data_IF_288077556303
#
_entry.id   IF_288077556303
#
_cell.length_a   1.000
_cell.length_b   1.000
_cell.length_c   1.000
_cell.angle_alpha   90.00
_cell.angle_beta   90.00
_cell.angle_gamma   90.00
#
_symmetry.space_group_name_H-M   'P 1'
#
loop_
_entity.id
_entity.type
_entity.pdbx_description
1 polymer ?
#
# COMPACT_ATOMS: atom_id res chain seq x y z
N UNK A 1 5.35 -20.40 -22.53
CA UNK A 1 6.61 -19.43 -21.60
C UNK A 1 6.27 -19.51 -20.42
N UNK A 2 6.69 -19.74 -19.13
CA UNK A 2 6.19 -19.38 -18.02
C UNK A 2 6.02 -17.59 -17.46
N UNK A 3 5.14 -17.36 -17.06
CA UNK A 3 5.26 -16.14 -16.50
C UNK A 3 6.17 -15.45 -15.89
N UNK A 4 6.90 -14.18 -16.02
CA UNK A 4 7.23 -13.41 -15.26
C UNK A 4 6.21 -12.55 -13.77
N UNK A 5 6.78 -13.08 -12.51
CA UNK A 5 5.67 -12.97 -11.38
C UNK A 5 6.12 -11.96 -10.33
N UNK A 6 5.63 -10.95 -9.79
CA UNK A 6 5.51 -10.01 -9.25
C UNK A 6 6.16 -10.90 -7.67
N UNK A 7 6.89 -10.15 -7.38
CA UNK A 7 7.85 -11.11 -5.93
C UNK A 7 8.04 -10.04 -4.17
N UNK A 8 6.44 -9.62 -3.96
CA UNK A 8 6.35 -9.16 -2.63
C UNK A 8 7.44 -9.34 -1.69
N UNK A 9 8.07 -8.37 -1.12
CA UNK A 9 8.92 -8.33 -0.08
C UNK A 9 8.23 -8.87 1.43
N UNK A 10 8.93 -9.91 1.69
CA UNK A 10 8.46 -10.26 3.21
C UNK A 10 8.27 -9.16 4.42
N UNK A 11 7.57 -9.07 4.56
CA UNK A 11 7.57 -7.73 6.18
C UNK A 11 7.50 -8.78 6.91
N UNK A 12 7.99 -8.35 8.23
CA UNK A 12 8.03 -8.73 9.22
C UNK A 12 6.15 -8.96 9.79
N UNK A 13 5.74 -9.88 10.55
CA UNK A 13 4.45 -9.64 11.17
C UNK A 13 4.28 -8.80 11.99
N UNK A 14 2.80 -7.99 11.65
CA UNK A 14 2.80 -7.31 12.53
C UNK A 14 2.39 -7.85 14.35
N UNK A 15 2.99 -7.19 15.55
CA UNK A 15 2.48 -7.80 16.79
C UNK A 15 0.94 -6.91 17.20
N UNK A 16 0.49 -7.78 18.04
CA UNK A 16 -1.24 -7.04 18.32
C UNK A 16 -1.11 -7.43 19.87
N UNK A 17 -2.01 -6.81 20.25
CA UNK A 17 -2.21 -7.19 21.73
C UNK A 17 -3.15 -8.56 21.61
N UNK A 18 -2.57 -9.72 22.59
CA UNK A 18 -3.22 -10.86 22.63
C UNK A 18 -4.76 -10.92 23.17
N UNK A 19 -5.33 -11.68 22.61
CA UNK A 19 -6.93 -11.64 23.07
C UNK A 19 -7.71 -10.86 22.48
N UNK A 20 -7.58 -9.54 21.30
CA UNK A 20 -8.91 -9.14 20.28
C UNK A 20 -9.17 -9.88 19.99
N UNK A 21 -10.87 -9.35 20.03
CA UNK A 21 -12.01 -10.13 19.13
C UNK A 21 -11.58 -10.64 17.94
N UNK A 22 -12.23 -10.81 16.70
CA UNK A 22 -11.71 -11.59 15.71
C UNK A 22 -11.78 -10.40 14.56
N UNK A 23 -13.04 -9.67 14.84
CA UNK A 23 -13.60 -8.51 14.12
C UNK A 23 -12.56 -7.39 14.59
N UNK A 24 -12.24 -7.08 15.57
CA UNK A 24 -11.37 -5.96 15.63
C UNK A 24 -9.77 -5.99 15.39
N UNK A 25 -9.60 -7.45 15.47
CA UNK A 25 -8.03 -7.87 14.66
C UNK A 25 -7.98 -7.49 13.16
N UNK A 26 -9.26 -8.18 12.65
CA UNK A 26 -9.81 -7.78 10.91
C UNK A 26 -9.38 -6.73 10.33
N UNK A 27 -10.14 -5.79 11.36
CA UNK A 27 -10.36 -3.91 11.04
C UNK A 27 -8.70 -3.30 10.84
N UNK A 28 -8.32 -4.12 12.29
CA UNK A 28 -6.59 -3.62 12.31
C UNK A 28 -5.72 -4.02 11.00
N UNK A 29 -5.96 -5.15 10.39
CA UNK A 29 -4.99 -5.82 9.30
C UNK A 29 -5.38 -5.45 8.61
N UNK A 30 -6.43 -5.07 7.81
CA UNK A 30 -6.92 -4.04 6.88
C UNK A 30 -6.43 -2.86 6.96
N UNK A 31 -6.81 -2.35 7.29
CA UNK A 31 -6.65 -0.53 7.86
C UNK A 31 -5.18 0.02 7.94
N UNK A 32 -4.13 -0.65 8.37
CA UNK A 32 -2.90 -0.33 8.66
C UNK A 32 -2.02 -0.15 7.84
N UNK A 33 -2.51 -0.89 6.17
CA UNK A 33 -1.61 -0.89 5.32
C UNK A 33 -2.02 0.71 4.62
N UNK A 34 -3.32 0.88 4.61
CA UNK A 34 -3.98 1.80 3.66
C UNK A 34 -3.36 3.48 4.05
N UNK A 35 -3.40 4.33 2.93
CA UNK A 35 -3.59 5.45 3.41
C UNK A 35 -4.10 5.83 4.02
N UNK A 36 -3.81 7.40 4.68
CA UNK A 36 -4.96 7.91 4.83
C UNK A 36 -5.32 9.13 3.31
N UNK A 37 -6.48 9.28 3.53
CA UNK A 37 -7.65 10.03 2.45
C UNK A 37 -7.15 11.50 2.70
N UNK A 38 -6.77 11.88 0.83
CA UNK A 38 -6.31 13.09 0.94
C UNK A 38 -4.73 13.48 0.65
N UNK A 39 -4.18 12.01 1.24
CA UNK A 39 -2.93 12.00 1.27
C UNK A 39 -2.14 12.39 0.03
N UNK A 40 -0.94 13.30 -0.36
CA UNK A 40 -0.44 13.39 -1.37
C UNK A 40 1.01 12.81 -1.35
N UNK A 41 0.76 11.46 -2.16
CA UNK A 41 1.85 10.60 -2.52
C UNK A 41 2.94 10.71 -3.35
N UNK A 42 4.01 10.81 -2.42
CA UNK A 42 5.26 11.28 -3.68
C UNK A 42 5.94 10.27 -3.89
N UNK A 43 6.68 10.65 -5.14
CA UNK A 43 6.96 9.75 -5.46
C UNK A 43 8.63 9.54 -6.21
N UNK A 44 9.40 8.63 -6.64
CA UNK A 44 10.79 9.70 -7.01
C UNK A 44 11.15 8.44 -7.83
N UNK A 45 11.90 8.54 -8.83
CA UNK A 45 12.79 7.93 -9.62
C UNK A 45 13.57 7.77 -9.90
N UNK A 46 14.87 6.84 -8.94
CA UNK A 46 16.45 6.87 -8.84
C UNK A 46 16.99 7.29 -10.25
N UNK A 47 17.73 8.17 -9.71
CA UNK A 47 18.49 8.96 -10.95
C UNK A 47 19.96 9.12 -11.34
N UNK A 48 20.79 8.74 -10.24
CA UNK A 48 21.96 9.10 -9.53
C UNK A 48 22.57 7.54 -9.83
N UNK A 49 23.93 7.52 -10.67
CA UNK A 49 24.58 6.97 -11.20
C UNK A 49 25.46 5.96 -10.01
N UNK A 50 25.31 6.68 -8.31
CA UNK A 50 25.59 5.67 -7.55
C UNK A 50 24.56 4.66 -6.51
N UNK A 51 23.11 5.29 -7.77
CA UNK A 51 21.90 4.61 -7.00
C UNK A 51 22.28 2.91 -8.33
N UNK A 52 22.47 1.78 -7.00
CA UNK A 52 22.44 0.56 -7.81
C UNK A 52 22.81 -0.90 -6.97
N UNK A 53 23.03 -1.73 -7.47
CA UNK A 53 23.56 -3.00 -6.60
C UNK A 53 24.81 -3.53 -7.06
N UNK A 54 25.15 -4.31 -6.39
CA UNK A 54 26.33 -4.90 -6.39
C UNK A 54 26.33 -6.11 -6.19
N UNK A 55 25.99 -6.88 -7.50
CA UNK A 55 25.41 -8.22 -7.69
C UNK A 55 26.88 -9.73 -7.69
N UNK A 56 27.15 -9.93 -6.70
CA UNK A 56 27.97 -11.20 -6.71
C UNK A 56 27.87 -12.14 -8.24
N UNK A 57 28.72 -12.45 -8.74
CA UNK A 57 28.40 -13.55 -10.08
C UNK A 57 28.56 -14.95 -9.52
N UNK A 58 27.92 -15.75 -9.55
CA UNK A 58 28.27 -17.35 -8.88
C UNK A 58 29.14 -17.93 -9.43
N UNK A 59 29.99 -18.56 -8.54
CA UNK A 59 31.02 -19.46 -9.27
C UNK A 59 32.37 -18.78 -9.36
N UNK A 60 32.41 -17.22 -9.28
CA UNK A 60 33.86 -16.37 -10.19
C UNK A 60 34.30 -15.91 -8.91
N UNK A 61 33.65 -15.42 -8.02
CA UNK A 61 33.68 -14.37 -6.70
C UNK A 61 34.18 -12.79 -7.28
N UNK A 62 33.65 -12.84 -8.26
CA UNK A 62 33.61 -11.17 -9.05
C UNK A 62 32.32 -10.85 -8.68
N UNK A 63 31.74 -9.63 -8.92
CA UNK A 63 30.91 -8.65 -8.85
C UNK A 63 31.05 -7.94 -9.99
N UNK A 64 29.37 -7.54 -10.41
CA UNK A 64 28.51 -6.92 -11.56
C UNK A 64 28.02 -5.56 -10.50
N UNK A 65 27.95 -4.69 -11.50
CA UNK A 65 27.27 -3.54 -10.89
C UNK A 65 26.09 -3.49 -11.73
N UNK A 66 25.06 -3.55 -10.90
CA UNK A 66 23.83 -2.76 -11.64
C UNK A 66 22.85 -1.56 -11.46
N UNK A 67 23.04 -0.95 -12.45
CA UNK A 67 21.80 0.41 -12.31
C UNK A 67 20.53 0.23 -11.93
N UNK A 68 19.99 1.15 -10.83
CA UNK A 68 18.50 1.10 -10.58
C UNK A 68 17.73 2.10 -11.94
N UNK A 69 18.51 2.68 -12.34
CA UNK A 69 17.87 4.28 -13.37
C UNK A 69 17.64 3.49 -14.52
N UNK A 70 15.85 3.78 -14.15
CA UNK A 70 15.54 3.20 -15.44
C UNK A 70 15.14 4.35 -16.55
N UNK A 71 14.94 3.72 -18.23
CA UNK A 71 15.17 4.87 -19.01
C UNK A 71 13.94 5.58 -18.89
N UNK A 72 13.90 6.43 -19.80
CA UNK A 72 13.11 7.57 -19.37
C UNK A 72 11.71 6.90 -19.98
N UNK A 73 11.73 6.22 -20.79
CA UNK A 73 10.37 5.71 -21.63
C UNK A 73 9.91 4.59 -21.03
N UNK A 74 10.52 4.22 -20.26
CA UNK A 74 10.22 3.49 -18.80
C UNK A 74 9.64 3.89 -17.61
N UNK A 75 10.02 5.39 -17.12
CA UNK A 75 9.15 5.98 -16.37
C UNK A 75 8.21 6.97 -16.64
N UNK A 76 8.02 6.75 -18.29
CA UNK A 76 6.49 7.51 -19.01
C UNK A 76 5.47 6.25 -19.16
N UNK A 77 5.59 5.08 -18.76
CA UNK A 77 4.77 4.16 -18.31
C UNK A 77 4.37 3.90 -16.79
N UNK A 78 5.17 3.94 -16.05
CA UNK A 78 4.87 3.94 -14.80
C UNK A 78 3.88 5.56 -14.29
N UNK A 79 3.90 6.66 -14.94
CA UNK A 79 3.75 8.03 -14.57
C UNK A 79 2.20 7.91 -15.45
N UNK A 80 2.20 7.28 -15.99
CA UNK A 80 0.90 6.77 -17.22
C UNK A 80 -0.14 5.87 -16.36
N UNK A 81 0.38 5.02 -15.47
CA UNK A 81 -0.23 3.84 -14.73
C UNK A 81 -0.75 4.78 -13.32
N UNK A 82 -0.02 5.72 -12.88
CA UNK A 82 -0.04 6.69 -11.85
C UNK A 82 -1.67 7.56 -11.62
N UNK A 83 -1.11 8.07 -13.30
CA UNK A 83 -2.58 8.65 -14.04
C UNK A 83 -3.74 8.13 -14.36
N UNK A 84 -3.91 6.49 -14.34
CA UNK A 84 -4.73 5.80 -15.12
C UNK A 84 -5.41 5.46 -13.26
N UNK A 85 -4.94 5.29 -12.13
CA UNK A 85 -5.43 4.82 -10.85
C UNK A 85 -5.61 6.30 -10.05
N UNK A 86 -5.15 7.13 -10.94
CA UNK A 86 -5.53 8.63 -10.35
C UNK A 86 -7.02 9.58 -10.87
N UNK A 87 -7.07 9.04 -12.75
CA UNK A 87 -8.09 9.03 -13.22
C UNK A 87 -9.41 8.55 -12.39
N UNK A 88 -9.46 7.44 -11.95
CA UNK A 88 -10.74 7.18 -10.95
C UNK A 88 -11.29 8.06 -10.31
N UNK A 89 -10.71 8.82 -9.84
CA UNK A 89 -11.21 10.00 -8.81
C UNK A 89 -10.71 9.31 -7.31
N UNK A 90 -10.08 9.00 -6.86
CA UNK A 90 -9.91 8.58 -5.73
C UNK A 90 -9.34 9.32 -5.19
N UNK A 91 -9.47 9.73 -3.60
CA UNK A 91 -9.07 10.96 -2.76
C UNK A 91 -7.90 10.65 -2.42
N UNK A 92 -6.84 10.06 -3.00
CA UNK A 92 -5.47 10.61 -3.11
C UNK A 92 -4.76 11.38 -4.05
N UNK A 93 -3.31 11.50 -4.06
CA UNK A 93 -2.73 12.25 -4.93
C UNK A 93 -1.50 11.58 -5.12
N UNK A 94 -0.91 12.18 -6.47
CA UNK A 94 0.79 11.59 -6.72
C UNK A 94 1.07 12.79 -7.32
N UNK A 95 2.53 12.87 -6.70
CA UNK A 95 3.46 14.25 -7.22
C UNK A 95 4.72 13.43 -7.39
N UNK A 96 5.51 13.42 -7.98
CA UNK A 96 6.71 12.87 -8.75
C UNK A 96 7.49 14.34 -7.89
N UNK A 97 8.61 13.92 -7.09
CA UNK A 97 9.53 14.73 -6.82
C UNK A 97 10.71 14.37 -7.32
N UNK A 98 11.83 15.24 -7.19
CA UNK A 98 13.30 15.55 -7.54
C UNK A 98 14.25 15.13 -6.65
N UNK A 99 13.80 15.07 -5.59
CA UNK A 99 14.26 14.22 -4.22
C UNK A 99 14.23 13.67 -3.67
N UNK A 100 15.05 12.27 -3.27
CA UNK A 100 14.33 11.20 -2.67
C UNK A 100 13.76 10.74 -0.96
N UNK A 101 14.33 12.31 -0.46
CA UNK A 101 14.23 12.47 0.92
C UNK A 101 12.58 12.76 0.88
N UNK A 102 12.36 13.72 0.07
CA UNK A 102 10.84 13.75 -0.03
C UNK A 102 9.57 13.04 -0.60
N UNK A 103 10.26 11.54 -1.09
CA UNK A 103 9.58 10.55 -1.60
C UNK A 103 9.27 9.30 -0.33
N UNK A 104 8.04 9.35 -0.03
CA UNK A 104 7.48 7.90 0.11
C UNK A 104 7.17 6.70 -0.85
N UNK A 105 7.17 7.15 -1.89
CA UNK A 105 7.47 5.66 -2.90
C UNK A 105 8.95 6.02 -3.41
N UNK A 106 9.88 5.00 -3.74
CA UNK A 106 11.16 5.33 -4.30
C UNK A 106 11.49 4.28 -5.70
N UNK A 107 11.24 4.40 -6.87
CA UNK A 107 11.12 3.77 -8.01
C UNK A 107 12.59 3.20 -8.20
N UNK A 108 12.85 1.83 -8.82
CA UNK A 108 14.12 1.50 -9.20
C UNK A 108 13.63 0.61 -10.50
N UNK A 109 14.26 -0.16 -11.45
CA UNK A 109 14.35 -0.91 -12.23
C UNK A 109 15.57 -1.75 -13.16
N UNK A 110 16.00 -2.58 -11.59
CA UNK A 110 16.54 -3.32 -11.42
C UNK A 110 16.71 -4.20 -12.26
N UNK A 111 17.17 -4.60 -13.62
CA UNK A 111 16.99 -5.76 -14.41
C UNK A 111 16.97 -7.10 -13.89
N UNK A 112 16.03 -7.88 -13.58
CA UNK A 112 16.67 -9.51 -13.07
C UNK A 112 15.86 -9.68 -11.40
N UNK A 113 16.09 -8.98 -10.86
CA UNK A 113 15.56 -8.86 -9.62
C UNK A 113 14.06 -8.77 -9.07
N UNK A 114 13.50 -9.30 -9.73
CA UNK A 114 11.75 -9.39 -9.81
C UNK A 114 11.36 -8.01 -9.91
N UNK A 115 9.99 -8.06 -10.03
CA UNK A 115 9.03 -6.80 -9.84
C UNK A 115 8.44 -6.68 -8.77
N UNK A 116 8.23 -5.81 -7.88
CA UNK A 116 7.83 -5.80 -6.37
C UNK A 116 7.55 -4.17 -6.05
N UNK A 117 6.45 -4.04 -5.47
CA UNK A 117 6.53 -3.06 -4.55
C UNK A 117 6.01 -3.30 -3.20
N UNK A 118 6.41 -2.19 -1.74
CA UNK A 118 5.21 -2.58 -0.82
C UNK A 118 4.28 -1.85 -0.81
N UNK A 119 3.66 -2.66 0.22
CA UNK A 119 1.87 -2.81 0.54
C UNK A 119 2.00 -1.22 1.45
N UNK A 120 1.03 -0.38 0.57
CA UNK A 120 0.16 0.73 0.87
C UNK A 120 2.18 1.22 2.16
N UNK A 121 1.18 1.88 3.13
CA UNK A 121 2.05 2.56 4.45
C UNK A 121 3.38 1.90 4.97
N UNK A 122 3.81 0.36 4.52
CA UNK A 122 5.11 -0.52 5.05
C UNK A 122 5.69 0.70 4.16
N UNK A 123 5.97 1.06 2.71
CA UNK A 123 6.73 2.18 1.97
C UNK A 123 7.44 3.40 3.28
N UNK A 124 6.74 3.27 4.49
CA UNK A 124 7.32 4.37 5.37
C UNK A 124 8.20 3.95 6.08
N UNK A 125 8.52 2.63 6.36
CA UNK A 125 9.39 1.55 7.52
C UNK A 125 10.85 1.65 6.56
N UNK A 126 10.83 1.63 5.19
CA UNK A 126 12.16 1.21 4.28
C UNK A 126 13.02 2.57 3.95
N UNK A 127 14.09 2.41 4.22
CA UNK A 127 15.27 3.38 4.20
C UNK A 127 15.33 4.18 3.13
N UNK A 128 15.64 5.63 2.93
CA UNK A 128 15.86 6.65 2.06
C UNK A 128 16.27 6.23 0.92
N UNK A 129 17.88 5.33 1.14
CA UNK A 129 18.68 4.67 0.02
C UNK A 129 18.11 3.46 -0.45
N UNK A 130 17.08 2.88 -0.25
CA UNK A 130 16.67 1.91 -0.66
C UNK A 130 15.12 2.06 -1.39
N UNK A 131 14.85 1.02 -2.59
CA UNK A 131 14.17 0.60 -3.58
C UNK A 131 12.56 0.19 -2.47
N UNK A 132 11.47 1.20 -2.61
CA UNK A 132 9.90 0.69 -2.29
C UNK A 132 9.45 -0.03 -3.38
N UNK A 133 9.91 -0.11 -4.83
CA UNK A 133 8.90 -0.57 -5.60
C UNK A 133 10.32 -0.50 -6.45
N UNK A 134 10.41 -2.09 -7.50
CA UNK A 134 10.82 -2.05 -8.54
C UNK A 134 10.40 -3.03 -9.59
N UNK A 135 10.82 -2.21 -11.20
CA UNK A 135 10.32 -3.31 -12.60
C UNK A 135 11.52 -3.81 -12.93
N UNK A 136 11.68 -5.30 -12.98
CA UNK A 136 12.48 -5.92 -13.30
C UNK A 136 12.84 -6.21 -14.66
N UNK A 137 12.12 -5.67 -15.31
CA UNK A 137 12.06 -6.02 -16.69
C UNK A 137 11.06 -4.74 -17.69
N UNK A 138 11.55 -4.68 -18.96
CA UNK A 138 10.81 -3.93 -19.75
C UNK A 138 9.51 -3.29 -19.64
N UNK A 139 9.29 -2.68 -19.23
CA UNK A 139 7.80 -1.89 -19.32
C UNK A 139 6.85 -1.42 -20.70
N UNK A 140 8.15 -1.46 -21.85
CA UNK A 140 7.82 -0.44 -22.88
C UNK A 140 6.99 -1.87 -23.49
N UNK A 141 7.60 -3.16 -23.71
CA UNK A 141 7.08 -4.31 -24.28
C UNK A 141 5.42 -4.43 -24.20
N UNK A 142 5.30 -5.01 -25.24
CA UNK A 142 3.45 -5.33 -25.32
C UNK A 142 2.89 -6.16 -24.23
N UNK A 143 2.23 -5.57 -23.35
CA UNK A 143 1.54 -6.18 -21.90
C UNK A 143 2.22 -6.14 -20.82
N UNK A 144 3.72 -5.53 -20.92
CA UNK A 144 4.67 -5.57 -19.57
C UNK A 144 4.14 -4.24 -18.80
N UNK A 145 3.07 -2.98 -19.33
CA UNK A 145 2.88 -2.33 -18.36
C UNK A 145 1.66 -2.47 -18.03
N UNK A 146 1.10 -3.88 -17.44
CA UNK A 146 0.50 -4.55 -16.91
C UNK A 146 1.32 -4.90 -15.55
N UNK A 147 2.16 -4.62 -15.69
CA UNK A 147 3.17 -5.04 -13.86
C UNK A 147 3.17 -3.77 -13.30
N UNK A 148 3.37 -2.58 -14.16
CA UNK A 148 3.32 -1.71 -13.56
C UNK A 148 2.04 -0.71 -12.67
N UNK A 149 0.56 -1.03 -13.12
CA UNK A 149 -0.26 -0.97 -12.78
C UNK A 149 -0.59 -1.77 -11.23
N UNK A 150 -0.10 -2.78 -11.58
CA UNK A 150 0.03 -4.41 -10.65
C UNK A 150 0.55 -3.51 -8.98
N UNK A 151 2.40 -3.31 -9.50
CA UNK A 151 2.69 -2.68 -8.48
C UNK A 151 2.32 -1.11 -7.66
N UNK A 152 1.91 -0.64 -8.57
CA UNK A 152 0.85 0.66 -7.85
C UNK A 152 -0.36 -0.13 -7.16
N UNK A 153 -0.69 -1.34 -7.73
CA UNK A 153 -1.78 -1.98 -6.64
C UNK A 153 -1.57 -1.90 -5.00
N UNK A 154 -0.37 -2.51 -4.97
CA UNK A 154 0.28 -3.06 -3.90
C UNK A 154 0.75 -1.40 -3.62
N UNK A 155 1.22 -0.62 -3.75
CA UNK A 155 1.48 0.87 -2.94
C UNK A 155 0.50 1.58 -2.63
N UNK A 156 -0.89 0.98 -3.28
CA UNK A 156 -2.09 1.32 -3.02
C UNK A 156 -2.71 0.50 -1.77
N UNK A 157 -2.29 -0.63 -1.66
CA UNK A 157 -2.27 -1.07 -0.34
C UNK A 157 -2.99 -2.83 -1.03
N UNK A 158 -3.44 -3.03 -2.45
CA UNK A 158 -3.84 -4.35 -2.66
C UNK A 158 -2.92 -5.21 -2.65
N UNK A 159 -3.30 -6.09 -2.15
CA UNK A 159 -2.57 -7.70 -2.11
C UNK A 159 -3.19 -8.43 -3.38
N UNK A 160 -2.52 -9.97 -3.61
CA UNK A 160 -2.66 -11.03 -4.48
C UNK A 160 -4.19 -11.43 -4.27
N UNK A 161 -4.50 -11.76 -5.35
CA UNK A 161 -6.13 -11.98 -5.37
C UNK A 161 -6.25 -13.52 -5.51
N UNK A 162 -5.28 -14.43 -5.67
CA UNK A 162 -4.91 -15.94 -5.77
C UNK A 162 -4.58 -16.40 -4.64
N UNK A 163 -4.17 -15.30 -3.34
CA UNK A 163 -4.35 -15.73 -2.01
C UNK A 163 -5.51 -15.31 -0.91
N UNK A 164 -6.22 -14.64 -1.71
CA UNK A 164 -7.66 -14.57 -1.17
C UNK A 164 -8.45 -15.97 -0.71
N UNK A 165 -8.09 -16.39 0.76
CA UNK A 165 -8.72 -17.38 0.87
C UNK A 165 -10.43 -17.92 0.40
N UNK A 166 -11.18 -16.95 0.18
CA UNK A 166 -12.30 -17.05 -0.11
C UNK A 166 -12.18 -17.50 -1.83
N UNK A 167 -10.94 -17.55 -2.55
CA UNK A 167 -11.05 -18.01 -4.45
C UNK A 167 -10.97 -19.42 -4.22
N UNK A 168 -11.29 -20.45 -3.62
CA UNK A 168 -11.51 -21.76 -3.55
C UNK A 168 -10.07 -22.22 -4.41
N UNK A 169 -9.26 -21.84 -4.61
CA UNK A 169 -8.30 -22.43 -5.56
C UNK A 169 -7.43 -23.43 -4.44
N UNK A 170 -7.72 -24.63 -5.28
CA UNK A 170 -6.69 -25.92 -4.73
C UNK A 170 -5.28 -25.79 -5.10
N UNK A 171 -4.19 -25.71 -5.05
CA UNK A 171 -3.20 -25.24 -6.01
C UNK A 171 -2.72 -27.41 -5.79
N UNK A 172 -2.02 -27.44 -6.98
CA UNK A 172 -1.09 -28.53 -6.90
C UNK A 172 0.61 -27.85 -6.41
N UNK A 173 1.00 -27.72 -5.10
CA UNK A 173 2.07 -27.57 -4.34
C UNK A 173 3.32 -27.90 -5.16
N UNK A 174 3.39 -29.10 -4.93
CA UNK A 174 4.62 -29.39 -5.81
C UNK A 174 4.60 -29.11 -7.36
N UNK A 175 3.53 -29.09 -8.24
CA UNK A 175 3.38 -28.37 -9.52
C UNK A 175 3.89 -26.84 -9.07
N UNK A 176 3.49 -26.38 -8.53
CA UNK A 176 3.51 -24.58 -8.71
C UNK A 176 5.21 -24.41 -7.90
N UNK A 177 5.78 -25.33 -6.76
CA UNK A 177 7.29 -25.33 -6.90
C UNK A 177 7.92 -25.81 -7.86
N UNK A 178 7.75 -26.67 -8.51
CA UNK A 178 8.57 -26.91 -9.75
C UNK A 178 8.36 -26.14 -10.75
N UNK A 179 7.13 -25.76 -10.90
CA UNK A 179 6.94 -24.40 -12.68
C UNK A 179 8.00 -23.31 -12.06
N UNK A 180 8.25 -22.64 -10.63
CA UNK A 180 8.64 -21.69 -9.86
C UNK A 180 10.40 -21.50 -9.68
N UNK A 181 10.34 -22.86 -9.23
CA UNK A 181 11.89 -23.24 -9.31
C UNK A 181 12.23 -22.80 -10.78
N UNK A 182 12.06 -23.17 -11.83
CA UNK A 182 12.51 -22.64 -13.47
C UNK A 182 12.49 -21.10 -13.98
N UNK A 183 12.92 -21.13 -14.88
CA UNK A 183 12.53 -19.79 -15.11
C UNK A 183 11.44 -19.20 -15.63
N UNK A 184 11.30 -18.37 -15.56
CA UNK A 184 11.98 -17.12 -15.73
C UNK A 184 12.38 -16.91 -14.34
N UNK A 185 11.24 -17.21 -13.36
CA UNK A 185 11.82 -16.95 -11.61
C UNK A 185 12.66 -17.52 -10.89
N UNK A 186 13.24 -19.10 -10.99
CA UNK A 186 13.96 -19.22 -10.14
C UNK A 186 14.17 -19.03 -8.70
N UNK A 187 12.34 -19.20 -7.96
CA UNK A 187 12.37 -19.32 -6.74
C UNK A 187 12.39 -20.30 -6.06
N UNK A 188 13.37 -19.97 -4.97
CA UNK A 188 13.36 -21.53 -3.84
C UNK A 188 11.27 -21.34 -2.90
N UNK A 189 11.23 -22.56 -2.62
CA UNK A 189 10.11 -23.00 -2.22
C UNK A 189 9.37 -22.42 -0.90
N UNK A 190 10.26 -21.43 -0.32
CA UNK A 190 9.91 -20.46 1.05
C UNK A 190 9.00 -19.36 -0.09
N UNK A 191 9.47 -18.77 -0.80
CA UNK A 191 9.42 -17.59 -2.19
C UNK A 191 7.98 -17.85 -2.26
N UNK A 192 8.28 -19.03 -2.93
CA UNK A 192 6.76 -19.37 -3.42
C UNK A 192 5.68 -19.99 -2.75
N UNK A 193 6.23 -20.19 -1.64
CA UNK A 193 5.00 -20.29 -0.76
C UNK A 193 4.10 -19.12 -0.04
N UNK A 194 4.85 -17.71 -0.01
CA UNK A 194 4.95 -16.92 0.29
C UNK A 194 4.36 -15.89 -0.37
N UNK A 195 4.59 -16.00 -1.78
CA UNK A 195 4.19 -15.51 -2.88
C UNK A 195 2.34 -15.62 -3.70
N UNK A 196 2.31 -17.36 -3.54
CA UNK A 196 1.45 -17.95 -4.46
C UNK A 196 0.93 -18.87 -3.15
N UNK A 197 1.57 -19.62 -1.95
CA UNK A 197 0.44 -20.52 -1.83
C UNK A 197 -0.32 -20.50 -0.13
N UNK A 198 0.87 -19.54 0.19
CA UNK A 198 -0.18 -19.01 1.69
C UNK A 198 -1.15 -17.94 1.31
N UNK A 199 -2.03 -18.16 1.79
CA UNK A 199 -3.34 -17.69 2.06
C UNK A 199 -3.31 -16.53 2.97
N UNK A 200 -3.59 -15.86 2.54
CA UNK A 200 -3.86 -14.02 3.09
C UNK A 200 -4.95 -14.45 4.09
N UNK A 201 -5.26 -13.72 5.96
CA UNK A 201 -6.14 -14.04 6.52
C UNK A 201 -7.61 -13.44 5.64
N UNK A 202 -8.55 -14.13 6.15
CA UNK A 202 -9.69 -13.55 5.37
C UNK A 202 -10.45 -11.97 5.48
N UNK A 203 -9.42 -11.45 6.83
CA UNK A 203 -9.25 -10.09 7.02
C UNK A 203 -8.45 -8.93 6.48
N UNK A 204 -7.18 -9.41 6.00
CA UNK A 204 -6.35 -8.76 4.81
C UNK A 204 -6.98 -8.49 3.48
N UNK A 205 -7.99 -9.62 3.11
CA UNK A 205 -7.95 -9.26 1.52
C UNK A 205 -9.19 -8.10 0.72
N UNK A 206 -9.50 -8.15 -0.37
CA UNK A 206 -9.46 -7.38 -1.10
C UNK A 206 -11.32 -6.89 -1.23
N UNK A 207 -11.51 -8.43 -0.93
CA UNK A 207 -13.42 -8.54 -0.86
C UNK A 207 -13.90 -10.27 -1.00
N UNK A 208 -14.61 -10.73 -0.12
CA UNK A 208 -15.09 -11.64 -0.10
C UNK A 208 -15.85 -12.82 -1.26
N UNK A 209 -15.33 -12.58 -2.36
CA UNK A 209 -15.40 -13.18 -3.39
C UNK A 209 -13.91 -12.77 -4.67
N UNK A 210 -13.18 -13.81 -4.99
CA UNK A 210 -12.23 -13.62 -5.87
C UNK A 210 -12.75 -13.22 -6.98
N UNK A 211 -11.89 -12.41 -7.50
CA UNK A 211 -11.74 -11.93 -9.10
C UNK A 211 -10.96 -12.04 -9.54
N UNK A 212 -10.71 -13.34 -10.36
CA UNK A 212 -9.56 -14.20 -11.46
C UNK A 212 -9.48 -13.06 -12.67
N UNK A 213 -10.21 -12.22 -12.67
CA UNK A 213 -9.67 -10.92 -14.01
C UNK A 213 -8.97 -9.65 -13.27
N UNK A 214 -8.73 -9.61 -12.31
CA UNK A 214 -8.34 -8.91 -11.25
C UNK A 214 -6.51 -8.53 -11.59
N UNK A 215 -6.33 -7.26 -11.96
CA UNK A 215 -4.70 -6.91 -11.99
C UNK A 215 -3.68 -7.27 -10.79
N UNK A 216 -4.71 -7.44 -9.68
CA UNK A 216 -3.75 -8.14 -8.26
C UNK A 216 -3.60 -9.55 -9.06
N UNK A 217 -4.40 -10.19 -9.65
CA UNK A 217 -4.62 -12.04 -9.89
C UNK A 217 -3.79 -12.33 -10.81
N UNK A 218 -2.42 -12.81 -10.39
CA UNK A 218 -1.13 -13.68 -11.37
C UNK A 218 -1.83 -14.26 -12.47
N UNK A 219 -0.72 -15.01 -13.80
CA UNK A 219 -1.25 -15.61 -14.99
C UNK A 219 -0.64 -16.93 -14.43
N UNK A 220 -1.41 -17.52 -14.12
CA UNK A 220 -0.71 -18.98 -13.74
C UNK A 220 -1.19 -20.24 -15.06
N UNK A 221 -0.21 -20.83 -15.58
CA UNK A 221 -0.05 -22.20 -16.40
C UNK A 221 -0.45 -22.86 -16.16
N UNK A 222 -1.38 -24.08 -16.95
CA UNK A 222 -1.90 -24.75 -16.78
C UNK A 222 -1.59 -25.96 -16.16
N UNK A 223 -2.20 -26.70 -15.16
CA UNK A 223 -1.62 -27.79 -14.52
C UNK A 223 -1.17 -27.39 -12.97
N UNK A 224 -1.25 -26.27 -12.99
CA UNK A 224 -0.86 -25.50 -11.67
C UNK A 224 -2.14 -25.81 -10.94
N UNK A 225 -3.21 -25.45 -11.05
CA UNK A 225 -4.70 -25.56 -10.17
C UNK A 225 -5.63 -26.44 -10.07
N UNK A 226 -5.82 -27.10 -9.46
CA UNK A 226 -6.43 -28.24 -9.27
C UNK A 226 -7.73 -28.35 -9.21
N UNK A 227 -8.40 -27.55 -8.59
CA UNK A 227 -10.23 -26.69 -8.52
C UNK A 227 -9.61 -25.31 -8.17
N UNK A 228 -10.97 -23.90 -8.84
CA UNK A 228 -12.12 -25.48 -9.56
C UNK A 228 -11.68 -25.56 -11.15
N UNK A 229 -12.16 -26.68 -11.34
CA UNK A 229 -12.04 -27.62 -13.20
C UNK A 229 -11.96 -26.46 -14.13
N UNK A 230 -12.58 -25.33 -14.07
CA UNK A 230 -12.28 -24.34 -14.86
C UNK A 230 -11.06 -23.77 -15.19
N UNK A 231 -10.30 -23.58 -14.56
CA UNK A 231 -8.49 -22.76 -14.49
C UNK A 231 -7.90 -23.89 -14.13
N UNK A 232 -7.98 -25.21 -14.48
CA UNK A 232 -6.88 -26.35 -14.65
C UNK A 232 -6.16 -25.95 -16.01
N UNK A 233 -6.55 -25.12 -16.49
CA UNK A 233 -6.26 -24.92 -17.76
C UNK A 233 -5.17 -23.43 -17.87
N UNK A 234 -5.16 -23.03 -16.58
CA UNK A 234 -4.56 -21.96 -16.34
C UNK A 234 -5.53 -20.67 -15.87
N UNK A 235 -4.96 -19.18 -15.14
CA UNK A 235 -5.76 -18.51 -14.99
C UNK A 235 -4.98 -17.24 -15.95
N UNK A 236 -5.81 -16.36 -16.41
CA UNK A 236 -5.46 -15.11 -17.21
C UNK A 236 -6.20 -14.10 -16.35
N UNK A 237 -5.36 -12.92 -16.51
CA UNK A 237 -5.93 -12.16 -15.83
C UNK A 237 -6.14 -10.64 -16.80
N UNK A 238 -6.90 -9.90 -16.84
CA UNK A 238 -7.06 -9.24 -17.78
C UNK A 238 -5.97 -8.11 -18.45
N UNK A 239 -4.98 -7.79 -17.49
CA UNK A 239 -3.52 -7.10 -17.72
C UNK A 239 -4.30 -5.40 -17.76
N UNK A 240 -5.41 -5.23 -16.76
CA UNK A 240 -5.99 -3.73 -16.48
C UNK A 240 -6.97 -4.00 -15.50
N UNK A 241 -6.85 -3.03 -15.33
CA UNK A 241 -7.88 -2.51 -13.70
C UNK A 241 -9.35 -2.96 -13.88
N UNK A 242 -9.62 -4.29 -13.48
CA UNK A 242 -10.90 -4.64 -13.28
C UNK A 242 -11.97 -4.24 -12.38
N UNK A 243 -13.45 -4.39 -12.67
CA UNK A 243 -14.14 -3.52 -11.63
C UNK A 243 -14.38 -3.48 -10.13
N UNK A 244 -13.64 -4.55 -9.84
CA UNK A 244 -13.45 -4.96 -8.56
C UNK A 244 -12.26 -4.35 -8.00
N UNK A 245 -10.62 -3.71 -8.86
CA UNK A 245 -10.06 -3.51 -8.29
C UNK A 245 -10.34 -2.00 -8.28
N UNK A 246 -10.98 -1.34 -8.89
CA UNK A 246 -11.80 0.33 -8.77
C UNK A 246 -12.71 0.62 -7.37
N UNK A 247 -13.20 -0.77 -7.46
CA UNK A 247 -14.52 -0.71 -6.45
C UNK A 247 -14.01 -0.89 -5.30
N UNK A 248 -12.46 -1.64 -5.15
CA UNK A 248 -11.99 -1.32 -3.56
C UNK A 248 -11.12 0.00 -3.56
N UNK A 249 -10.72 0.57 -4.32
CA UNK A 249 -9.27 1.40 -4.12
C UNK A 249 -10.63 2.65 -3.87
N UNK A 250 -11.72 3.26 -4.14
CA UNK A 250 -12.91 3.60 -4.15
C UNK A 250 -13.85 3.78 -2.58
N UNK A 251 -13.53 2.40 -2.51
CA UNK A 251 -14.03 1.93 -1.01
C UNK A 251 -13.15 2.86 0.46
N UNK A 252 -11.33 2.54 -0.18
CA UNK A 252 -10.58 2.56 1.15
C UNK A 252 -10.22 4.53 0.58
N UNK A 253 -10.52 4.60 -0.77
CA UNK A 253 -10.01 6.37 -0.88
C UNK A 253 -11.50 6.94 -1.64
N UNK A 254 -12.35 7.25 -1.14
CA UNK A 254 -13.26 7.79 -1.72
C UNK A 254 -13.21 9.11 -2.09
N UNK A 255 -13.44 9.93 -3.16
CA UNK A 255 -13.42 11.56 -3.61
C UNK A 255 -13.71 11.90 -2.65
N UNK A 256 -12.06 12.80 -2.35
CA UNK A 256 -12.13 13.75 -1.55
C UNK A 256 -12.74 15.21 -2.31
N UNK A 257 -14.17 15.61 -1.21
CA UNK A 257 -14.70 17.13 -2.13
C UNK A 257 -13.69 18.06 -1.75
N UNK A 258 -14.31 19.23 -2.28
CA UNK A 258 -13.37 20.93 -2.51
C UNK A 258 -14.20 21.40 -1.43
N UNK A 259 -14.68 20.95 -0.25
CA UNK A 259 -14.79 21.29 0.97
C UNK A 259 -14.44 21.62 2.06
N UNK A 260 -13.52 22.96 2.48
CA UNK A 260 -12.64 22.76 3.56
C UNK A 260 -13.34 21.94 4.43
N UNK A 261 -12.43 21.27 5.55
CA UNK A 261 -13.36 20.66 6.87
C UNK A 261 -13.59 21.54 7.74
N UNK A 262 -14.32 20.87 8.57
CA UNK A 262 -14.71 21.69 9.77
C UNK A 262 -13.38 22.16 10.58
N UNK A 263 -13.27 23.06 11.46
CA UNK A 263 -12.10 23.46 12.57
C UNK A 263 -12.02 22.89 13.62
N UNK A 264 -10.74 22.11 14.46
CA UNK A 264 -10.68 21.23 15.49
C UNK A 264 -10.65 22.40 16.04
N UNK A 265 -11.46 23.53 16.84
CA UNK A 265 -10.59 24.34 18.31
C UNK A 265 -10.23 23.55 18.84
N UNK A 266 -8.73 24.22 19.39
CA UNK A 266 -8.59 24.02 20.40
C UNK A 266 -9.50 23.78 21.85
N UNK A 267 -8.97 22.22 22.79
CA UNK A 267 -9.84 22.28 24.09
C UNK A 267 -11.28 22.20 23.69
N UNK A 268 -11.67 21.64 22.38
CA UNK A 268 -12.84 21.59 22.00
C UNK A 268 -13.13 20.21 21.54
N UNK A 269 -13.52 19.39 21.95
CA UNK A 269 -13.98 17.72 20.68
C UNK A 269 -14.96 18.26 20.09
N UNK A 270 -14.77 16.95 19.18
CA UNK A 270 -15.42 16.90 18.00
C UNK A 270 -15.63 15.66 17.96
N UNK A 271 -16.73 14.94 18.34
CA UNK A 271 -17.47 13.93 18.58
C UNK A 271 -17.18 12.97 16.67
N UNK A 272 -16.58 11.85 16.22
CA UNK A 272 -16.61 10.60 15.35
C UNK A 272 -17.60 9.93 15.36
N UNK A 273 -18.87 10.12 14.18
CA UNK A 273 -19.57 9.24 13.80
C UNK A 273 -19.06 8.72 12.45
N UNK A 274 -18.37 7.96 12.59
CA UNK A 274 -17.30 6.85 11.68
C UNK A 274 -18.11 5.66 12.09
N UNK A 275 -18.20 4.62 10.59
CA UNK A 275 -17.97 2.88 10.53
C UNK A 275 -15.97 2.86 9.97
N UNK A 276 -16.75 1.78 10.44
CA UNK A 276 -14.87 0.57 9.74
C UNK A 276 -14.28 1.72 8.75
N UNK A 277 -13.26 2.24 8.89
CA UNK A 277 -12.46 2.57 7.34
C UNK A 277 -12.98 3.71 7.12
N UNK A 278 -14.08 4.41 7.81
CA UNK A 278 -14.33 5.74 7.57
C UNK A 278 -13.42 6.86 7.70
N UNK A 279 -13.44 8.36 7.57
CA UNK A 279 -12.61 9.21 7.93
C UNK A 279 -13.31 10.37 8.41
N UNK A 280 -12.81 11.08 9.33
CA UNK A 280 -13.42 12.68 9.63
C UNK A 280 -11.75 13.21 9.50
N UNK A 281 -12.27 14.57 8.53
CA UNK A 281 -11.22 15.49 8.63
C UNK A 281 -11.22 16.55 9.60
N UNK A 282 -10.44 17.40 9.59
CA UNK A 282 -10.41 18.86 10.61
C UNK A 282 -9.42 19.63 10.29
N UNK A 283 -9.43 20.92 9.80
CA UNK A 283 -8.83 22.05 9.69
C UNK A 283 -8.30 22.55 11.62
N UNK A 284 -6.85 22.91 11.62
CA UNK A 284 -6.54 23.62 12.98
C UNK A 284 -5.86 25.22 12.13
N UNK A 285 -6.35 26.33 13.10
CA UNK A 285 -5.70 26.92 12.87
C UNK A 285 -5.19 27.41 14.04
N UNK A 286 -3.88 27.60 14.32
CA UNK A 286 -3.52 27.26 15.82
C UNK A 286 -3.12 28.56 16.56
N UNK A 287 -4.22 29.27 17.89
CA UNK A 287 -4.26 31.01 17.94
C UNK A 287 -2.76 31.35 18.60
N UNK A 288 -1.82 30.37 18.84
CA UNK A 288 -0.38 30.50 19.51
C UNK A 288 0.44 29.57 19.16
N UNK A 289 1.83 29.52 18.84
CA UNK A 289 3.03 28.65 18.54
C UNK A 289 3.20 28.05 19.88
N UNK A 290 3.38 26.74 19.81
CA UNK A 290 3.23 25.79 20.94
C UNK A 290 3.19 24.07 20.65
N UNK A 291 3.60 23.36 21.41
CA UNK A 291 3.15 22.16 21.03
C UNK A 291 1.97 21.79 21.47
N UNK A 292 1.24 21.29 21.03
CA UNK A 292 -0.04 21.00 21.01
C UNK A 292 -0.41 19.24 20.92
N UNK A 293 -1.51 18.61 21.26
CA UNK A 293 -1.42 17.36 20.99
C UNK A 293 -2.62 16.61 20.53
N UNK A 294 -3.01 16.24 19.75
CA UNK A 294 -4.22 15.90 18.72
C UNK A 294 -4.16 14.48 18.93
N UNK A 295 -5.41 14.25 19.14
CA UNK A 295 -5.72 12.58 19.67
C UNK A 295 -7.08 12.29 19.87
N UNK A 296 -7.23 10.94 20.06
CA UNK A 296 -8.63 10.49 19.65
C UNK A 296 -8.94 10.29 21.19
N UNK A 297 -9.85 9.74 21.59
CA UNK A 297 -10.22 9.01 23.09
C UNK A 297 -11.56 8.66 23.02
N UNK A 298 -11.84 7.56 23.78
CA UNK A 298 -13.35 6.75 23.33
C UNK A 298 -13.19 5.05 23.49
N UNK A 299 -13.57 4.36 22.84
CA UNK A 299 -13.81 2.69 22.52
C UNK A 299 -13.19 2.71 21.24
N UNK A 300 -12.57 3.07 20.78
CA UNK A 300 -12.20 2.70 19.22
C UNK A 300 -10.38 2.23 18.89
N UNK A 301 -10.05 1.95 17.83
CA UNK A 301 -9.00 1.72 17.07
C UNK A 301 -8.94 2.81 15.33
N UNK A 302 -8.06 3.64 15.93
CA UNK A 302 -7.83 5.14 15.08
C UNK A 302 -6.38 4.95 14.56
N UNK A 303 -6.35 5.59 13.12
CA UNK A 303 -5.36 6.37 13.15
C UNK A 303 -5.37 8.01 13.12
N UNK A 304 -4.62 8.42 13.47
CA UNK A 304 -4.71 10.13 13.79
C UNK A 304 -3.05 10.72 13.09
N UNK A 305 -3.63 11.12 11.63
CA UNK A 305 -2.73 12.07 10.81
C UNK A 305 -2.68 13.29 10.85
N UNK A 306 -1.36 14.25 11.15
CA UNK A 306 -1.53 15.27 11.05
C UNK A 306 -0.47 15.87 9.55
N UNK A 307 -1.45 17.30 9.01
CA UNK A 307 -0.57 17.47 7.84
C UNK A 307 -0.01 19.26 8.01
N UNK A 308 0.57 19.83 7.39
CA UNK A 308 0.86 20.96 7.37
C UNK A 308 0.35 21.51 6.06
N UNK A 309 -0.52 22.49 5.99
CA UNK A 309 -0.82 22.99 4.68
C UNK A 309 0.68 23.80 4.00
N UNK A 310 1.01 23.56 2.99
CA UNK A 310 2.29 24.49 2.26
C UNK A 310 1.52 24.15 1.08
N UNK A 311 1.67 26.02 0.74
CA UNK A 311 1.29 26.15 -0.66
C UNK A 311 0.18 25.55 -1.40
N UNK A 312 -0.59 25.40 -0.67
CA UNK A 312 -1.79 24.48 -1.02
C UNK A 312 -2.06 23.10 -0.83
N UNK A 313 -0.94 22.57 -0.73
CA UNK A 313 -1.13 21.05 -0.70
C UNK A 313 -0.55 20.89 0.86
N UNK A 314 -1.47 19.81 1.18
CA UNK A 314 -0.93 18.96 2.82
C UNK A 314 -0.04 18.39 3.16
N UNK A 315 1.40 18.76 3.44
CA UNK A 315 2.48 17.82 3.63
C UNK A 315 2.38 17.03 5.05
N UNK A 316 2.67 15.58 5.36
CA UNK A 316 2.65 15.13 6.06
C UNK A 316 3.60 15.27 7.24
N UNK A 317 3.27 15.68 8.39
CA UNK A 317 4.23 15.74 9.30
C UNK A 317 4.74 14.62 10.51
N UNK A 318 3.55 14.30 10.94
CA UNK A 318 2.87 12.80 11.76
C UNK A 318 1.77 12.08 11.53
N UNK A 319 1.86 11.06 12.23
CA UNK A 319 0.81 10.40 12.35
C UNK A 319 1.13 9.22 13.78
N UNK A 320 -0.10 8.77 14.49
CA UNK A 320 0.28 7.66 15.41
C UNK A 320 -1.16 7.06 15.16
N UNK A 321 -0.90 5.43 14.87
CA UNK A 321 -2.08 4.28 14.89
C UNK A 321 -2.08 3.71 16.32
N UNK A 322 -3.40 3.14 16.97
CA UNK A 322 -3.11 2.85 18.17
C UNK A 322 -2.79 1.19 18.30
N UNK A 323 -2.79 0.74 17.16
CA UNK A 323 -2.39 -0.27 16.55
C UNK A 323 -2.95 -1.40 17.94
N UNK A 324 -4.72 -1.30 17.75
CA UNK A 324 -5.26 -2.15 18.57
C UNK A 324 -4.78 -2.01 20.35
N UNK A 325 -4.44 -0.79 20.96
CA UNK A 325 -4.07 -1.39 22.23
C UNK A 325 -4.89 -0.29 22.89
N UNK A 326 -5.40 -0.39 24.13
CA UNK A 326 -6.26 0.29 25.13
C UNK A 326 -5.81 1.64 24.48
N UNK A 327 -5.13 2.33 24.65
CA UNK A 327 -4.76 3.38 24.41
C UNK A 327 -5.09 4.24 22.80
N UNK A 328 -5.45 5.12 22.79
CA UNK A 328 -5.93 6.29 21.70
C UNK A 328 -4.64 6.15 21.04
N UNK A 329 -4.77 7.28 19.39
CA UNK A 329 -3.95 7.48 19.05
C UNK A 329 -3.74 8.82 19.75
N UNK A 330 -2.35 9.25 19.86
CA UNK A 330 -1.89 10.86 20.36
C UNK A 330 -0.89 11.28 19.58
N UNK A 331 -0.75 12.37 18.72
CA UNK A 331 0.25 13.02 17.98
C UNK A 331 0.55 14.13 19.03
N UNK A 332 1.81 14.36 19.42
CA UNK A 332 2.02 15.41 19.60
C UNK A 332 3.24 16.31 18.82
N UNK A 333 2.64 17.28 18.66
CA UNK A 333 3.20 18.11 17.57
C UNK A 333 3.16 20.22 18.10
N UNK A 334 4.46 20.46 17.57
CA UNK A 334 4.59 21.99 17.56
C UNK A 334 3.81 22.63 16.06
N UNK A 335 2.73 23.16 16.26
CA UNK A 335 1.78 23.87 15.78
C UNK A 335 2.40 25.71 15.97
N UNK A 336 2.42 26.27 14.52
CA UNK A 336 2.99 27.41 14.21
C UNK A 336 1.89 28.40 14.54
N UNK A 337 1.46 29.60 15.05
CA UNK A 337 0.04 30.93 14.95
C UNK A 337 0.73 31.39 12.98
N UNK A 338 -0.38 31.21 12.75
CA UNK A 338 -0.74 31.44 11.16
C UNK A 338 -0.37 31.14 10.17
N UNK A 339 0.11 29.60 10.19
CA UNK A 339 0.35 28.46 9.67
C UNK A 339 -1.36 27.55 9.42
N UNK A 340 -1.49 26.90 8.52
CA UNK A 340 -2.80 26.04 8.46
C UNK A 340 -2.46 24.28 8.87
N UNK A 341 -3.32 23.57 9.49
CA UNK A 341 -2.99 22.29 9.61
C UNK A 341 -4.22 21.47 9.05
N UNK A 342 -4.00 20.44 8.56
CA UNK A 342 -4.89 19.20 8.85
C UNK A 342 -5.04 18.15 9.62
N UNK A 343 -6.01 17.67 9.98
CA UNK A 343 -6.36 16.00 10.99
C UNK A 343 -6.86 15.62 10.21
N UNK A 344 -6.25 14.41 10.01
CA UNK A 344 -6.92 13.37 9.60
C UNK A 344 -7.42 11.88 10.43
N UNK A 345 -8.79 11.49 10.87
CA UNK A 345 -8.44 10.24 11.56
C UNK A 345 -9.76 9.72 10.82
N UNK A 346 -8.90 8.08 10.92
CA UNK A 346 -9.74 6.88 10.15
C UNK A 346 -10.20 5.64 10.91
N UNK A 347 -10.55 5.82 11.30
CA UNK A 347 -11.59 4.84 12.25
C UNK A 347 -11.35 3.44 11.89
N UNK A 348 -10.93 2.39 12.36
CA UNK A 348 -10.85 0.60 12.01
C UNK A 348 -12.03 0.07 12.82
N UNK A 349 -12.32 0.17 13.74
CA UNK A 349 -13.01 -0.86 15.28
C UNK A 349 -13.19 0.26 15.90
N UNK A 350 -14.62 0.20 16.42
CA UNK A 350 -15.26 0.21 17.80
C UNK A 350 -15.39 -0.50 18.73
N UNK A 351 -15.66 -0.49 20.12
CA UNK A 351 -16.32 -1.20 20.99
C UNK A 351 -17.05 -0.66 22.15
N UNK A 352 -17.98 -1.60 22.92
CA UNK A 352 -18.76 -1.11 23.90
C UNK A 352 -19.42 -0.07 23.57
N UNK A 353 -19.80 1.82 24.18
CA UNK A 353 -20.39 2.39 23.54
C UNK A 353 -20.52 2.70 22.58
N UNK A 354 -19.20 3.17 21.57
CA UNK A 354 -18.67 3.40 20.46
C UNK A 354 -18.60 4.74 20.71
N UNK A 355 -18.88 5.16 21.68
CA UNK A 355 -18.72 7.02 21.36
C UNK A 355 -17.07 7.32 21.37
N UNK A 356 -17.03 8.28 20.45
CA UNK A 356 -15.44 8.30 20.23
C UNK A 356 -15.16 9.84 19.76
N UNK A 357 -14.44 10.75 20.16
CA UNK A 357 -14.22 11.73 19.69
C UNK A 357 -12.87 12.28 19.89
N UNK A 358 -12.06 13.23 18.72
CA UNK A 358 -11.14 13.52 18.84
C UNK A 358 -10.65 15.03 19.19
N UNK A 359 -9.91 15.42 19.62
CA UNK A 359 -9.16 16.80 20.32
C UNK A 359 -8.02 17.54 20.16
N UNK A 360 -7.76 18.54 19.70
CA UNK A 360 -6.43 19.60 19.34
C UNK A 360 -6.44 20.24 21.07
N UNK A 361 -5.39 20.11 21.92
CA UNK A 361 -4.92 20.69 23.17
C UNK A 361 -3.88 20.87 23.34
#
# INVERSE_FOLDING_TARGET
MNARLCSLPQQPAPTFTPGLPAERLSALLSGRLMWVNGTVLHYYFFDRDSDGSVIPLPGTGETRWESWVGAEAQRDVVRDCFREWLDLGIGLSFVEVRDRSEAELRIGFQTGDGSYSTVGRDALSVGLGRRTMNFGWDLTAPGERATALHEIGHALGLLHEHQNPFAGIHWDDEAVYDDLAGPPNFWGRGKSYFNILRKLDPDEVNGSVWDPLSIMEYPFSAGLVLEPEQYRSGVRPLGTLSPADKEFVLRWYPPTGTRRPPELAPFRSAPLRLGAGEQADFGIAPPETRDYTVGTFGESDTVVAVFEEIDGEPRYLSAEDDGGTPHNAHVRIRLVKGRHYFVRVRLYSTWGSGETAVMCW
#
